data_IF_515558947403
#
_entry.id   IF_515558947403
#
_cell.length_a   1.000
_cell.length_b   1.000
_cell.length_c   1.000
_cell.angle_alpha   90.00
_cell.angle_beta   90.00
_cell.angle_gamma   90.00
#
_symmetry.space_group_name_H-M   'P 1'
#
loop_
_entity.id
_entity.type
_entity.pdbx_description
1 polymer ?
#
# COMPACT_ATOMS: atom_id res chain seq x y z
N UNK A 1 -14.99 19.42 -10.31
CA UNK A 1 -15.63 18.37 -9.41
C UNK A 1 -15.49 17.45 -8.43
N UNK A 2 -14.28 16.66 -8.79
CA UNK A 2 -13.73 15.78 -7.76
C UNK A 2 -13.36 16.20 -6.24
N UNK A 3 -12.60 17.27 -6.84
CA UNK A 3 -11.93 18.08 -5.47
C UNK A 3 -12.91 18.98 -4.67
N UNK A 4 -14.07 19.03 -5.12
CA UNK A 4 -14.91 19.61 -3.95
C UNK A 4 -15.76 18.95 -3.56
N UNK A 5 -16.47 17.89 -4.25
CA UNK A 5 -16.66 16.45 -3.31
C UNK A 5 -15.78 16.13 -2.14
N UNK A 6 -14.40 15.82 -2.11
CA UNK A 6 -13.57 15.67 -1.19
C UNK A 6 -13.44 16.00 -0.36
N UNK A 7 -13.36 17.65 -0.56
CA UNK A 7 -13.57 19.16 0.53
C UNK A 7 -14.53 19.13 1.34
N UNK A 8 -15.80 18.88 0.91
CA UNK A 8 -17.11 18.53 1.46
C UNK A 8 -17.23 17.21 2.64
N UNK A 9 -16.15 16.42 2.57
CA UNK A 9 -16.22 15.11 3.00
C UNK A 9 -16.37 15.08 4.43
N UNK A 10 -15.34 16.25 5.26
CA UNK A 10 -15.38 16.22 6.45
C UNK A 10 -17.25 16.63 7.00
N UNK A 11 -17.55 17.88 6.27
CA UNK A 11 -18.94 17.84 6.50
C UNK A 11 -20.06 17.07 6.15
N UNK A 12 -20.01 15.82 5.36
CA UNK A 12 -20.67 15.13 4.83
C UNK A 12 -20.81 14.16 6.00
N UNK A 13 -19.34 14.21 7.02
CA UNK A 13 -19.19 12.95 7.97
C UNK A 13 -19.23 13.14 9.22
N UNK A 14 -19.59 14.61 9.30
CA UNK A 14 -20.39 14.86 10.53
C UNK A 14 -21.99 15.60 10.45
N UNK A 15 -22.38 15.40 9.27
CA UNK A 15 -23.86 15.29 9.26
C UNK A 15 -24.34 13.90 9.19
N UNK A 16 -23.66 13.05 8.49
CA UNK A 16 -23.56 11.50 9.25
C UNK A 16 -23.66 11.23 10.74
N UNK A 17 -22.66 11.15 10.97
CA UNK A 17 -22.66 11.25 12.71
C UNK A 17 -23.49 11.78 13.29
N UNK A 18 -24.01 12.99 12.94
CA UNK A 18 -24.80 13.54 14.09
C UNK A 18 -26.07 13.09 13.44
N UNK A 19 -26.73 12.29 12.44
CA UNK A 19 -27.49 11.58 11.93
C UNK A 19 -27.95 10.69 12.96
N UNK A 20 -26.59 9.88 12.95
CA UNK A 20 -26.20 8.15 13.40
C UNK A 20 -26.91 8.67 15.12
N UNK A 21 -25.90 9.66 15.70
CA UNK A 21 -26.16 9.88 16.95
C UNK A 21 -27.67 10.40 17.42
N UNK A 22 -28.11 11.44 16.56
CA UNK A 22 -29.36 11.85 17.14
C UNK A 22 -30.88 11.02 16.81
N UNK A 23 -30.98 10.40 15.50
CA UNK A 23 -31.66 9.55 15.24
C UNK A 23 -31.70 8.37 14.91
N UNK A 24 -30.70 7.80 14.95
CA UNK A 24 -30.57 6.18 15.24
C UNK A 24 -29.98 5.95 17.04
N UNK A 25 -29.80 6.60 17.94
CA UNK A 25 -29.52 7.11 19.34
C UNK A 25 -28.12 6.05 19.42
N UNK A 26 -27.35 5.87 18.14
CA UNK A 26 -26.12 4.87 18.17
C UNK A 26 -24.99 6.02 17.72
N UNK A 27 -24.50 6.41 18.81
CA UNK A 27 -23.40 7.24 18.58
C UNK A 27 -22.20 6.30 18.09
N UNK A 28 -22.21 5.09 18.37
CA UNK A 28 -21.16 3.50 17.97
C UNK A 28 -20.86 4.05 16.55
N UNK A 29 -21.66 3.67 15.85
CA UNK A 29 -22.00 3.42 14.53
C UNK A 29 -21.55 5.13 13.99
N UNK A 30 -22.26 5.93 14.52
CA UNK A 30 -21.67 7.33 14.38
C UNK A 30 -19.78 7.46 14.05
N UNK A 31 -19.02 6.79 14.63
CA UNK A 31 -17.78 6.99 14.03
C UNK A 31 -17.09 6.29 12.86
N UNK A 32 -17.86 5.39 12.35
CA UNK A 32 -17.68 4.78 11.40
C UNK A 32 -17.59 5.71 10.07
N UNK A 33 -18.21 6.80 10.21
CA UNK A 33 -18.88 8.48 9.06
C UNK A 33 -17.35 8.87 9.02
N UNK A 34 -16.36 8.98 10.13
CA UNK A 34 -15.05 9.97 9.91
C UNK A 34 -14.39 8.84 8.87
N UNK A 35 -14.70 7.86 8.92
CA UNK A 35 -13.57 7.00 7.81
C UNK A 35 -13.71 7.18 6.00
N UNK A 36 -15.03 7.77 6.10
CA UNK A 36 -15.02 8.40 4.46
C UNK A 36 -13.99 10.21 4.41
N UNK A 37 -13.62 10.38 5.27
CA UNK A 37 -12.48 11.20 5.11
C UNK A 37 -11.38 10.75 4.98
N UNK A 38 -10.65 9.84 5.16
CA UNK A 38 -9.39 9.43 4.53
C UNK A 38 -9.97 8.25 3.02
N UNK A 39 -10.80 7.92 3.19
CA UNK A 39 -11.66 6.81 2.02
C UNK A 39 -11.73 7.78 1.14
N UNK A 40 -12.38 8.96 1.13
CA UNK A 40 -12.75 9.60 -0.11
C UNK A 40 -11.44 10.48 -0.65
N UNK A 41 -10.17 10.20 -0.08
CA UNK A 41 -9.13 10.67 -0.84
C UNK A 41 -8.55 9.59 -2.03
N UNK A 42 -8.73 8.30 -0.91
CA UNK A 42 -8.47 7.35 -1.72
C UNK A 42 -8.95 6.91 -2.92
N UNK A 43 -10.23 6.98 -3.00
CA UNK A 43 -11.63 6.68 -4.01
C UNK A 43 -11.90 7.38 -4.87
N UNK A 44 -11.71 9.07 -4.74
CA UNK A 44 -11.42 10.08 -5.97
C UNK A 44 -10.00 10.27 -6.65
N UNK A 45 -8.95 9.07 -6.17
CA UNK A 45 -7.84 9.12 -6.80
C UNK A 45 -7.85 9.00 -8.52
N UNK A 46 -7.42 9.02 -9.49
CA UNK A 46 -7.41 8.45 -10.98
C UNK A 46 -7.34 7.22 -11.19
N UNK A 47 -6.58 6.30 -10.61
CA UNK A 47 -6.39 5.15 -10.85
C UNK A 47 -6.63 4.23 -9.27
N UNK A 48 -8.03 4.18 -9.16
CA UNK A 48 -9.00 3.74 -8.30
C UNK A 48 -8.28 2.04 -8.61
N UNK A 49 -7.95 1.44 -9.53
CA UNK A 49 -7.45 0.20 -9.30
C UNK A 49 -6.47 -0.32 -9.12
N UNK A 50 -5.37 0.58 -9.74
CA UNK A 50 -3.69 0.98 -9.51
C UNK A 50 -3.56 1.35 -7.80
N UNK A 51 -4.43 1.62 -6.95
CA UNK A 51 -3.99 2.11 -5.53
C UNK A 51 -5.48 1.70 -4.41
N UNK A 52 -5.60 0.20 -5.23
CA UNK A 52 -6.58 -0.95 -4.57
C UNK A 52 -5.84 -1.37 -3.62
N UNK A 53 -4.30 -1.65 -3.67
CA UNK A 53 -3.57 -1.67 -2.50
C UNK A 53 -2.86 -1.39 -1.46
N UNK A 54 -3.18 0.43 -1.60
CA UNK A 54 -3.26 1.40 -0.49
C UNK A 54 -4.11 1.46 -0.21
N UNK A 55 -5.48 1.55 -0.55
CA UNK A 55 -7.08 1.78 -0.28
C UNK A 55 -7.21 0.64 0.46
N UNK A 56 -6.61 -0.88 0.37
CA UNK A 56 -7.49 -1.75 0.94
C UNK A 56 -7.33 -1.84 3.20
N UNK A 57 -6.10 -1.38 3.34
CA UNK A 57 -6.26 -1.61 4.84
C UNK A 57 -7.26 -0.63 5.29
N UNK A 58 -7.79 0.83 4.86
CA UNK A 58 -8.55 1.68 5.00
C UNK A 58 -9.98 0.81 5.20
N UNK A 59 -10.20 0.48 3.88
CA UNK A 59 -11.17 -0.54 3.52
C UNK A 59 -11.51 -1.88 4.24
N UNK A 60 -10.77 -2.29 4.98
CA UNK A 60 -10.64 -3.60 5.69
C UNK A 60 -11.24 -2.99 7.06
N UNK A 61 -10.54 -2.00 7.65
CA UNK A 61 -11.09 -0.77 8.82
C UNK A 61 -11.86 -0.91 8.76
N UNK A 62 -12.74 -0.08 7.63
CA UNK A 62 -14.21 0.29 7.44
C UNK A 62 -15.17 -0.83 7.73
N UNK A 63 -14.75 -2.17 6.66
CA UNK A 63 -15.35 -3.07 6.92
C UNK A 63 -15.35 -4.15 8.39
N UNK A 64 -14.68 -3.95 9.06
CA UNK A 64 -14.14 -4.23 10.60
C UNK A 64 -15.18 -3.60 11.33
N UNK A 65 -15.12 -2.33 11.43
CA UNK A 65 -16.07 -1.32 12.27
C UNK A 65 -17.52 -1.77 11.86
N UNK A 66 -18.01 -1.83 11.31
CA UNK A 66 -18.87 -1.92 10.26
C UNK A 66 -19.53 -3.40 11.07
N UNK A 67 -18.64 -4.65 10.84
CA UNK A 67 -18.93 -5.76 11.64
C UNK A 67 -19.22 -6.17 13.17
N UNK A 68 -17.71 -5.06 13.63
CA UNK A 68 -17.61 -5.11 15.29
C UNK A 68 -19.07 -4.23 15.72
N UNK A 69 -19.19 -3.16 14.82
CA UNK A 69 -20.55 -2.04 15.47
C UNK A 69 -22.02 -2.90 15.51
N UNK A 70 -22.15 -3.32 14.47
CA UNK A 70 -22.59 -3.39 13.59
C UNK A 70 -23.53 -4.99 14.10
N UNK A 71 -22.91 -6.13 14.63
CA UNK A 71 -22.49 -7.07 14.38
C UNK A 71 -22.19 -8.05 15.74
N UNK A 72 -21.51 -6.79 16.59
CA UNK A 72 -20.82 -7.44 17.82
C UNK A 72 -19.26 -8.67 17.26
N UNK A 73 -19.48 -8.74 16.24
CA UNK A 73 -18.35 -9.64 15.55
C UNK A 73 -16.70 -9.06 15.53
N UNK A 74 -16.47 -8.33 16.70
CA UNK A 74 -15.05 -8.09 16.93
C UNK A 74 -13.94 -9.15 17.11
N UNK A 75 -13.99 -9.86 17.34
CA UNK A 75 -13.29 -11.80 17.55
C UNK A 75 -13.16 -11.99 16.16
N UNK A 76 -14.27 -12.40 15.63
CA UNK A 76 -14.09 -13.02 13.90
C UNK A 76 -13.98 -11.85 12.44
N UNK A 77 -14.11 -10.57 13.30
CA UNK A 77 -13.77 -9.24 12.00
C UNK A 77 -12.52 -9.15 11.52
N UNK A 78 -11.63 -9.75 12.44
CA UNK A 78 -10.07 -9.05 12.10
C UNK A 78 -9.40 -9.82 11.01
N UNK A 79 -10.06 -11.05 10.44
CA UNK A 79 -9.75 -11.71 9.70
C UNK A 79 -10.11 -10.62 8.50
N UNK A 80 -10.66 -9.83 8.44
CA UNK A 80 -10.48 -9.02 7.05
C UNK A 80 -9.37 -8.37 6.97
N UNK A 81 -8.63 -8.19 7.43
CA UNK A 81 -7.48 -7.36 8.10
C UNK A 81 -6.47 -8.85 7.17
N UNK A 82 -6.92 -9.94 7.15
CA UNK A 82 -5.80 -11.15 6.56
C UNK A 82 -5.73 -11.16 5.00
N UNK A 83 -7.33 -10.32 4.61
CA UNK A 83 -7.64 -9.86 3.28
C UNK A 83 -6.41 -9.00 2.97
N UNK A 84 -6.16 -7.92 3.12
CA UNK A 84 -5.42 -7.22 2.49
C UNK A 84 -4.09 -7.83 2.09
N UNK A 85 -3.08 -8.80 2.84
CA UNK A 85 -2.37 -9.23 1.81
C UNK A 85 -2.48 -10.27 0.61
N UNK A 86 -3.43 -10.59 0.61
CA UNK A 86 -4.13 -11.85 0.15
C UNK A 86 -4.21 -10.99 -1.51
N UNK A 87 -5.24 -10.14 -0.98
CA UNK A 87 -5.72 -8.68 -2.05
C UNK A 87 -4.17 -8.17 -3.09
N UNK A 88 -3.07 -8.09 -2.15
CA UNK A 88 -2.03 -7.92 -2.78
C UNK A 88 -1.35 -9.08 -3.56
N UNK A 89 -1.32 -10.10 -3.67
CA UNK A 89 -0.85 -10.87 -3.99
C UNK A 89 -1.72 -11.39 -5.53
N UNK A 90 -2.89 -11.60 -5.62
CA UNK A 90 -3.97 -11.61 -6.41
C UNK A 90 -3.77 -10.78 -7.60
N UNK A 91 -3.84 -8.87 -6.40
CA UNK A 91 -3.47 -7.84 -7.69
C UNK A 91 -1.77 -8.00 -8.73
N UNK A 92 -0.50 -8.51 -7.97
CA UNK A 92 0.50 -8.59 -8.53
C UNK A 92 1.00 -9.85 -9.57
N UNK A 93 -0.23 -10.67 -9.28
CA UNK A 93 -0.16 -12.16 -10.21
C UNK A 93 1.58 -13.01 -10.07
N UNK A 94 1.93 -12.51 -8.94
CA UNK A 94 3.28 -12.94 -8.50
C UNK A 94 3.31 -14.02 -8.00
N UNK A 95 3.52 -15.67 -7.85
CA UNK A 95 3.16 -16.63 -7.29
C UNK A 95 5.08 -16.99 -6.41
N UNK A 96 5.60 -15.92 -5.55
CA UNK A 96 6.55 -16.48 -4.55
C UNK A 96 6.52 -17.50 -3.48
N UNK A 97 7.83 -18.20 -3.64
CA UNK A 97 7.26 -18.73 -2.16
C UNK A 97 7.05 -18.09 -1.13
N UNK A 98 7.51 -17.39 -0.65
CA UNK A 98 7.19 -16.21 0.33
C UNK A 98 5.68 -15.84 0.70
N UNK A 99 5.00 -15.58 -0.93
CA UNK A 99 3.69 -15.26 -0.73
C UNK A 99 2.87 -16.69 -0.40
N UNK A 100 3.34 -17.43 -0.84
CA UNK A 100 2.60 -19.33 -0.84
C UNK A 100 2.68 -19.39 0.74
N UNK A 101 3.60 -19.05 1.43
CA UNK A 101 3.68 -18.99 2.46
C UNK A 101 2.64 -18.57 3.46
N UNK A 102 2.38 -17.63 3.37
CA UNK A 102 1.69 -16.20 3.65
C UNK A 102 -0.21 -16.69 3.57
N UNK A 103 -0.46 -17.14 2.65
CA UNK A 103 -1.47 -17.99 2.06
C UNK A 103 -2.24 -19.46 2.64
N UNK A 104 -0.51 -20.41 2.89
CA UNK A 104 -1.08 -21.36 3.58
C UNK A 104 -1.39 -21.07 5.36
N UNK A 105 -0.18 -19.89 5.59
CA UNK A 105 -0.41 -19.97 6.98
C UNK A 105 -1.63 -19.16 7.43
N UNK A 106 -2.26 -18.56 6.85
CA UNK A 106 -3.62 -17.28 6.72
C UNK A 106 -4.83 -18.97 6.19
N UNK A 107 -4.43 -20.02 5.87
CA UNK A 107 -5.57 -20.86 5.71
C UNK A 107 -5.51 -21.61 6.38
N UNK A 108 -4.58 -22.12 7.17
CA UNK A 108 -4.41 -22.97 8.59
C UNK A 108 -5.22 -22.40 9.52
N UNK A 109 -4.66 -21.10 9.60
CA UNK A 109 -5.13 -20.26 10.99
C UNK A 109 -6.86 -20.14 10.69
N UNK A 110 -7.46 -19.75 9.28
CA UNK A 110 -8.96 -19.43 9.48
C UNK A 110 -9.43 -21.27 9.55
N UNK A 111 -8.78 -22.55 9.05
CA UNK A 111 -9.80 -23.24 9.11
C UNK A 111 -9.26 -24.46 11.03
N UNK A 112 -8.18 -23.78 11.29
CA UNK A 112 -8.27 -23.90 13.29
C UNK A 112 -8.80 -23.29 13.67
N UNK A 113 -9.34 -21.80 13.66
CA UNK A 113 -10.01 -20.74 14.48
C UNK A 113 -11.42 -21.34 14.13
N UNK A 114 -12.18 -22.06 12.80
CA UNK A 114 -13.56 -22.39 12.80
C UNK A 114 -13.85 -24.18 13.48
N UNK A 115 -12.66 -24.50 13.65
CA UNK A 115 -12.61 -25.65 14.00
C UNK A 115 -12.51 -25.48 15.75
N UNK A 116 -11.97 -24.99 16.21
CA UNK A 116 -11.42 -24.49 17.99
C UNK A 116 -13.03 -23.78 18.56
N UNK A 117 -13.18 -22.94 17.39
CA UNK A 117 -14.16 -21.58 17.87
C UNK A 117 -13.62 -20.27 18.40
N UNK A 118 -12.42 -20.69 18.47
CA UNK A 118 -11.63 -19.60 19.47
C UNK A 118 -10.08 -19.42 18.91
N UNK A 119 -10.99 -17.60 18.46
CA UNK A 119 -10.31 -16.87 17.56
C UNK A 119 -8.49 -16.33 18.39
N UNK A 120 -8.76 -16.15 19.88
CA UNK A 120 -8.03 -15.83 20.67
C UNK A 120 -7.53 -17.25 21.39
N UNK A 121 -6.45 -17.60 21.55
CA UNK A 121 -5.19 -17.19 21.05
C UNK A 121 -4.63 -17.52 19.71
N UNK A 122 -5.47 -18.09 18.58
CA UNK A 122 -5.17 -18.97 17.59
C UNK A 122 -4.07 -18.02 16.54
N UNK A 123 -4.63 -16.55 16.54
CA UNK A 123 -4.04 -15.39 16.18
C UNK A 123 -2.43 -15.81 16.15
N UNK A 124 -1.12 -16.11 16.86
CA UNK A 124 0.03 -16.48 17.19
C UNK A 124 -0.03 -16.99 16.40
N UNK A 125 -0.45 -18.27 15.41
CA UNK A 125 -0.35 -19.04 14.09
C UNK A 125 0.28 -17.89 13.22
N UNK A 126 -0.08 -16.94 12.90
CA UNK A 126 0.21 -15.46 12.01
C UNK A 126 1.92 -15.18 12.05
N UNK A 127 2.34 -15.39 13.39
CA UNK A 127 3.59 -14.83 13.40
C UNK A 127 4.66 -16.30 13.05
N UNK A 128 4.04 -17.31 12.69
CA UNK A 128 4.79 -18.09 11.61
C UNK A 128 4.94 -17.48 10.32
N UNK A 129 4.07 -17.14 9.89
CA UNK A 129 4.51 -15.86 8.47
C UNK A 129 5.48 -15.34 8.83
N UNK A 130 6.12 -14.34 9.64
CA UNK A 130 7.53 -13.81 9.50
C UNK A 130 8.88 -14.61 10.19
N UNK A 131 8.33 -15.48 10.97
CA UNK A 131 9.64 -16.87 10.90
C UNK A 131 9.94 -17.39 9.84
N UNK A 132 8.92 -18.45 9.49
CA UNK A 132 9.51 -19.17 8.42
C UNK A 132 9.89 -18.23 6.89
N UNK A 133 9.34 -17.02 6.57
CA UNK A 133 9.69 -15.97 5.78
C UNK A 133 11.44 -15.68 6.23
N UNK A 134 11.53 -15.64 7.19
CA UNK A 134 12.85 -15.17 7.63
C UNK A 134 14.19 -16.21 7.50
N UNK A 135 13.86 -17.47 8.14
CA UNK A 135 14.43 -18.54 7.74
C UNK A 135 14.55 -18.61 6.34
N UNK A 136 13.87 -19.13 5.73
CA UNK A 136 13.72 -20.17 4.31
C UNK A 136 13.85 -18.98 3.14
N UNK A 137 14.01 -17.83 3.32
CA UNK A 137 14.00 -16.88 2.67
C UNK A 137 14.51 -15.32 3.02
N UNK A 138 15.99 -15.80 3.61
CA UNK A 138 16.84 -14.66 3.87
C UNK A 138 17.07 -13.86 2.83
N UNK A 139 17.02 -12.42 3.01
CA UNK A 139 16.84 -11.28 1.80
C UNK A 139 18.31 -11.73 0.94
N UNK A 140 17.92 -11.66 0.03
CA UNK A 140 19.38 -11.97 -1.04
C UNK A 140 19.89 -10.60 -0.65
N UNK A 141 21.21 -10.02 -0.23
CA UNK A 141 21.87 -9.15 0.00
C UNK A 141 21.66 -8.20 -1.18
N UNK A 142 21.14 -7.20 -0.92
CA UNK A 142 21.52 -6.12 -1.58
C UNK A 142 22.75 -5.59 -2.76
N UNK A 143 22.54 -6.28 -3.85
CA UNK A 143 23.07 -6.12 -4.94
C UNK A 143 23.33 -4.85 -5.19
N UNK A 144 24.25 -4.26 -4.70
CA UNK A 144 24.66 -2.72 -4.51
C UNK A 144 25.34 -2.89 -6.31
N UNK A 145 24.77 -2.81 -7.19
CA UNK A 145 25.20 -2.71 -8.57
C UNK A 145 26.16 -1.53 -8.16
N UNK A 146 27.22 -1.88 -8.12
CA UNK A 146 28.09 -0.42 -8.33
C UNK A 146 28.22 -0.60 -9.69
N UNK A 147 27.64 0.90 -9.57
CA UNK A 147 27.60 2.04 -10.74
C UNK A 147 28.76 2.06 -11.28
N UNK A 148 29.46 1.42 -11.64
CA UNK A 148 30.96 1.82 -12.34
C UNK A 148 30.57 2.94 -13.09
N UNK A 149 31.48 4.11 -12.21
CA UNK A 149 31.58 5.44 -12.77
C UNK A 149 31.59 5.90 -14.01
N UNK A 150 30.44 5.86 -14.74
CA UNK A 150 29.79 6.43 -16.28
C UNK A 150 30.12 7.92 -15.72
N UNK A 151 30.91 8.63 -14.58
CA UNK A 151 31.37 9.89 -15.10
C UNK A 151 32.44 10.00 -15.48
N UNK A 152 34.01 9.18 -15.69
CA UNK A 152 34.35 8.90 -16.46
C UNK A 152 34.31 9.46 -17.81
N UNK A 153 33.37 8.47 -18.28
CA UNK A 153 32.99 8.71 -19.56
C UNK A 153 32.46 9.75 -19.78
N UNK A 154 31.12 10.42 -19.26
CA UNK A 154 30.90 11.22 -19.00
C UNK A 154 31.79 12.89 -19.54
N UNK A 155 32.85 12.78 -18.62
CA UNK A 155 33.70 13.89 -18.62
C UNK A 155 34.35 13.89 -19.84
N UNK A 156 35.47 12.50 -20.35
CA UNK A 156 36.33 12.36 -21.27
C UNK A 156 35.17 13.21 -22.89
N UNK A 157 33.84 12.86 -22.76
CA UNK A 157 33.34 13.27 -23.88
C UNK A 157 32.81 14.38 -23.81
N UNK A 158 32.93 15.53 -22.49
CA UNK A 158 32.90 16.31 -22.62
C UNK A 158 33.91 17.79 -22.72
N UNK A 159 34.81 17.15 -22.33
CA UNK A 159 36.51 17.35 -22.56
C UNK A 159 36.60 17.25 -23.89
N UNK A 160 36.22 16.50 -24.92
CA UNK A 160 36.96 16.33 -26.00
C UNK A 160 35.76 17.12 -26.96
N UNK A 161 34.32 17.13 -26.78
CA UNK A 161 33.50 18.15 -27.07
C UNK A 161 33.89 19.14 -26.82
N UNK A 162 34.52 20.02 -26.28
CA UNK A 162 34.84 21.32 -25.87
C UNK A 162 36.09 21.06 -27.07
N UNK A 163 37.05 20.74 -27.03
CA UNK A 163 38.56 20.64 -27.64
C UNK A 163 37.95 21.16 -29.21
N UNK A 164 36.88 20.15 -29.64
CA UNK A 164 36.80 20.36 -30.80
C UNK A 164 36.43 21.37 -31.54
N UNK A 165 35.22 22.08 -30.69
CA UNK A 165 34.81 23.30 -30.72
C UNK A 165 35.77 24.49 -30.34
N UNK A 166 36.77 24.38 -29.64
CA UNK A 166 37.72 25.57 -29.93
C UNK A 166 38.75 25.49 -31.03
N UNK A 167 39.05 24.37 -31.42
CA UNK A 167 40.21 24.24 -32.63
C UNK A 167 39.51 24.13 -33.91
N UNK A 168 37.74 24.42 -33.97
CA UNK A 168 37.12 24.76 -35.04
C UNK A 168 37.13 26.38 -35.65
N UNK A 169 37.05 26.63 -34.12
CA UNK A 169 36.48 28.32 -33.85
C UNK A 169 38.07 28.70 -34.01
N UNK A 170 39.17 28.46 -34.18
CA UNK A 170 40.62 29.17 -33.89
C UNK A 170 41.02 29.06 -35.76
N UNK A 171 40.35 27.64 -36.19
CA UNK A 171 40.70 27.84 -37.78
C UNK A 171 39.87 29.04 -38.48
N UNK A 172 38.81 29.59 -38.08
CA UNK A 172 38.06 30.36 -38.90
C UNK A 172 38.26 31.41 -38.29
N UNK A 173 39.14 31.65 -37.57
CA UNK A 173 39.51 33.08 -36.89
C UNK A 173 40.55 33.43 -37.59
N UNK A 174 41.41 32.45 -38.04
CA UNK A 174 42.91 32.60 -38.86
C UNK A 174 42.70 32.63 -40.47
N UNK A 175 41.44 32.69 -40.92
CA UNK A 175 41.36 33.25 -42.35
C UNK A 175 40.72 33.86 -42.63
N UNK A 176 40.81 34.88 -41.45
CA UNK A 176 39.90 36.28 -42.03
C UNK A 176 40.56 37.63 -42.18
N UNK A 177 41.81 37.32 -42.43
CA UNK A 177 43.18 38.39 -42.41
C UNK A 177 43.99 38.16 -43.81
#
# INVERSE_FOLDING_TARGET
MRKRIVAAMPMIALALFLFSGLYLENWKLGWVFFLLIPLSWILFSNHIFKRLNDAAPVLALFIFLILGFGFDLWHPGWVVFLLVPVFNMIVERKITPRKLVNVIVIGGFIGLSLYLDEWHPTWLILFLIPIINTIFFPYDNFKFKNKENNWEDRIKKFVNDKIIVDHQKSDDENEDF
#
